data_IF_532814519157
#
_entry.id   IF_532814519157
#
_cell.length_a   1.000
_cell.length_b   1.000
_cell.length_c   1.000
_cell.angle_alpha   90.00
_cell.angle_beta   90.00
_cell.angle_gamma   90.00
#
_symmetry.space_group_name_H-M   'P 1'
#
loop_
_entity.id
_entity.type
_entity.pdbx_description
1 polymer ?
#
# COMPACT_ATOMS: atom_id res chain seq x y z
N UNK A 1 -21.64 36.83 0.65
CA UNK A 1 -21.18 36.07 1.19
C UNK A 1 -19.78 35.62 1.13
N UNK A 2 -19.28 36.17 2.26
CA UNK A 2 -17.56 36.35 2.44
C UNK A 2 -16.77 35.26 2.08
N UNK A 3 -16.82 34.39 0.84
CA UNK A 3 -15.64 33.00 0.87
C UNK A 3 -14.64 32.94 1.83
N UNK A 4 -15.05 32.19 2.31
CA UNK A 4 -14.06 31.68 3.63
C UNK A 4 -12.54 31.57 3.01
N UNK A 5 -11.65 32.29 3.06
CA UNK A 5 -10.10 31.80 2.95
C UNK A 5 -9.51 30.97 4.04
N UNK A 6 -9.56 30.16 3.57
CA UNK A 6 -8.72 29.36 4.39
C UNK A 6 -7.14 29.27 4.48
N UNK A 7 -6.17 29.10 5.71
CA UNK A 7 -4.80 29.11 5.74
C UNK A 7 -4.51 28.27 6.22
N UNK A 8 -5.25 27.18 6.72
CA UNK A 8 -4.41 25.91 6.85
C UNK A 8 -5.12 24.50 7.01
N UNK A 9 -4.23 23.62 6.72
CA UNK A 9 -4.47 22.09 5.95
C UNK A 9 -3.99 21.19 6.98
N UNK A 10 -4.87 19.98 7.38
CA UNK A 10 -4.65 19.44 8.14
C UNK A 10 -4.10 18.21 7.42
N UNK A 11 -3.21 17.84 7.85
CA UNK A 11 -2.68 16.57 6.62
C UNK A 11 -1.45 15.56 6.83
N UNK A 12 -1.57 14.32 6.44
CA UNK A 12 -0.38 13.76 6.78
C UNK A 12 0.65 12.82 5.81
N UNK A 13 1.52 12.37 6.06
CA UNK A 13 2.37 12.22 4.95
C UNK A 13 2.25 10.59 4.41
N UNK A 14 1.89 9.88 3.25
CA UNK A 14 1.44 9.20 2.38
C UNK A 14 -0.59 8.90 2.76
N UNK A 15 -0.88 9.69 3.14
CA UNK A 15 -1.98 9.89 3.83
C UNK A 15 -2.90 9.00 4.95
N UNK A 16 -1.96 8.83 5.65
CA UNK A 16 -1.94 7.59 6.79
C UNK A 16 -2.84 8.19 7.71
N UNK A 17 -4.42 7.43 7.92
CA UNK A 17 -4.82 7.35 9.17
C UNK A 17 -5.87 6.21 8.56
N UNK A 18 -6.59 6.71 9.89
CA UNK A 18 -8.05 5.77 9.70
C UNK A 18 -9.13 5.24 8.83
N UNK A 19 -9.48 4.50 8.64
CA UNK A 19 -10.34 4.37 7.30
C UNK A 19 -9.74 4.44 6.06
N UNK A 20 -10.63 5.59 5.50
CA UNK A 20 -10.21 5.93 4.13
C UNK A 20 -8.89 6.72 3.47
N UNK A 21 -8.23 6.68 4.89
CA UNK A 21 -6.89 7.94 5.28
C UNK A 21 -6.84 9.36 5.31
N UNK A 22 -6.34 10.14 5.88
CA UNK A 22 -6.40 11.60 5.89
C UNK A 22 -5.55 12.53 4.47
N UNK A 23 -5.86 13.63 4.66
CA UNK A 23 -5.32 13.81 3.47
C UNK A 23 -3.57 14.09 3.32
N UNK A 24 -3.42 13.91 2.01
CA UNK A 24 -2.06 13.49 1.78
C UNK A 24 -0.89 14.64 1.54
N UNK A 25 -0.01 14.79 2.62
CA UNK A 25 0.71 16.02 2.51
C UNK A 25 1.71 15.94 1.08
N UNK A 26 2.00 14.96 0.70
CA UNK A 26 2.70 14.76 -0.50
C UNK A 26 1.70 15.80 -1.73
N UNK A 27 0.12 15.19 -1.83
CA UNK A 27 -0.70 15.76 -3.00
C UNK A 27 -0.92 17.60 -3.00
N UNK A 28 -1.19 18.01 -1.32
CA UNK A 28 -1.71 18.91 -1.38
C UNK A 28 -0.56 19.81 -1.66
N UNK A 29 1.00 19.88 -0.93
CA UNK A 29 2.08 20.52 -1.36
C UNK A 29 1.99 20.66 -2.61
N UNK A 30 1.97 19.66 -3.90
CA UNK A 30 2.14 19.49 -4.95
C UNK A 30 0.91 20.05 -5.37
N UNK A 31 -0.23 20.09 -5.40
CA UNK A 31 -1.04 21.01 -6.30
C UNK A 31 -0.58 22.00 -5.42
N UNK A 32 -0.51 22.55 -4.19
CA UNK A 32 -0.15 24.09 -4.33
C UNK A 32 1.09 24.35 -5.17
N UNK A 33 2.14 23.61 -4.95
CA UNK A 33 3.46 23.90 -5.88
C UNK A 33 3.11 23.83 -7.13
N UNK A 34 2.59 23.18 -7.73
CA UNK A 34 2.29 23.36 -9.51
C UNK A 34 0.77 24.38 -10.00
N UNK A 35 -0.30 24.56 -8.77
CA UNK A 35 -0.79 25.14 -9.42
C UNK A 35 -1.61 26.28 -8.24
N UNK A 36 -0.22 26.68 -7.47
CA UNK A 36 -0.80 27.78 -6.23
C UNK A 36 -0.61 29.05 -6.95
N UNK A 37 0.35 29.75 -7.89
CA UNK A 37 0.29 31.10 -8.77
C UNK A 37 -0.93 31.81 -9.25
N UNK A 38 -1.59 30.01 -10.04
CA UNK A 38 -2.47 30.24 -11.31
C UNK A 38 -3.68 29.98 -11.44
N UNK A 39 -4.08 28.90 -10.20
CA UNK A 39 -5.39 28.75 -10.19
C UNK A 39 -5.55 28.68 -8.51
N UNK A 40 -5.03 28.75 -8.04
CA UNK A 40 -5.53 28.82 -6.20
C UNK A 40 -5.09 30.52 -5.80
N UNK A 41 -4.43 31.57 -6.39
CA UNK A 41 -4.53 32.72 -6.05
C UNK A 41 -3.41 33.07 -5.25
N UNK A 42 -2.47 32.60 -5.53
CA UNK A 42 -0.69 33.09 -5.03
C UNK A 42 -0.73 32.08 -3.70
N UNK A 43 -1.58 31.38 -3.24
CA UNK A 43 -1.07 30.51 -2.36
C UNK A 43 0.31 29.87 -2.24
N UNK A 44 1.43 29.55 -1.51
CA UNK A 44 2.47 29.02 -1.13
C UNK A 44 2.17 28.32 0.21
N UNK A 45 3.27 27.36 0.09
CA UNK A 45 3.42 26.60 1.51
C UNK A 45 5.36 26.89 1.89
N UNK A 46 5.79 26.84 2.95
CA UNK A 46 7.17 26.65 3.26
C UNK A 46 7.75 25.70 3.59
N UNK A 47 7.26 24.33 2.94
CA UNK A 47 7.57 22.83 2.54
C UNK A 47 8.98 22.86 2.03
N UNK A 48 9.94 22.34 2.23
CA UNK A 48 10.76 22.09 1.14
C UNK A 48 10.54 20.56 0.38
N UNK A 49 9.99 20.30 -0.12
CA UNK A 49 9.57 19.48 -1.11
C UNK A 49 10.54 18.32 -1.63
N UNK A 50 11.79 18.83 -1.60
CA UNK A 50 12.90 17.72 -2.11
C UNK A 50 13.12 16.55 -0.32
N UNK A 51 12.35 16.50 0.77
CA UNK A 51 12.40 15.72 1.22
C UNK A 51 11.25 14.78 1.62
N UNK A 52 10.34 15.03 1.18
CA UNK A 52 8.67 14.41 0.61
C UNK A 52 8.87 13.01 0.16
N UNK A 53 10.03 12.66 -0.59
CA UNK A 53 10.20 11.21 -0.74
C UNK A 53 10.90 10.64 0.04
N UNK A 54 11.93 11.27 0.78
CA UNK A 54 12.68 10.82 1.77
C UNK A 54 11.79 10.18 3.07
N UNK A 55 10.75 11.34 3.63
CA UNK A 55 10.12 11.19 4.62
C UNK A 55 9.05 10.05 4.32
N UNK A 56 8.55 9.85 3.27
CA UNK A 56 7.44 8.75 2.41
C UNK A 56 8.16 7.57 3.08
N UNK A 57 9.22 7.36 2.67
CA UNK A 57 10.15 6.03 2.75
C UNK A 57 10.14 6.01 3.89
N UNK A 58 10.75 6.94 4.76
CA UNK A 58 10.66 6.49 6.51
C UNK A 58 9.96 6.09 6.98
N UNK A 59 8.58 6.41 6.64
CA UNK A 59 7.23 5.62 7.22
C UNK A 59 6.84 4.27 6.48
N UNK A 60 6.84 4.32 5.17
CA UNK A 60 7.08 3.21 5.05
C UNK A 60 7.25 1.85 5.78
N UNK A 61 8.95 1.87 6.12
CA UNK A 61 9.70 1.10 6.18
C UNK A 61 9.44 1.10 7.64
N UNK A 62 8.94 2.17 8.29
CA UNK A 62 8.67 2.23 10.02
C UNK A 62 7.12 0.77 10.18
N UNK A 63 6.61 1.42 9.06
CA UNK A 63 5.13 0.52 9.28
C UNK A 63 5.24 -1.15 8.75
N UNK A 64 6.81 -1.20 7.80
CA UNK A 64 7.01 -2.73 7.50
C UNK A 64 7.68 -3.21 8.92
N UNK A 65 8.41 -2.84 9.66
CA UNK A 65 9.23 -3.06 10.94
C UNK A 65 8.64 -3.72 11.50
N UNK A 66 7.41 -2.74 12.23
CA UNK A 66 6.77 -2.69 13.30
C UNK A 66 5.15 -2.54 13.52
N UNK A 67 4.46 -3.40 12.65
CA UNK A 67 3.21 -3.44 12.32
C UNK A 67 2.51 -2.31 13.31
N UNK A 68 2.75 -3.05 14.33
CA UNK A 68 1.90 -2.72 15.81
C UNK A 68 1.97 -1.60 16.58
N UNK A 69 2.59 -0.86 15.51
CA UNK A 69 2.80 0.87 15.81
C UNK A 69 1.83 1.47 15.94
N UNK A 70 1.47 1.18 14.40
CA UNK A 70 0.55 1.74 13.25
C UNK A 70 -0.51 1.32 13.32
N UNK A 71 -1.06 -0.30 13.78
CA UNK A 71 -2.15 -0.83 13.71
C UNK A 71 -2.93 -0.85 15.62
N UNK A 72 -3.82 -0.14 15.67
CA UNK A 72 -4.04 0.05 17.25
C UNK A 72 -5.04 -1.18 17.25
N UNK A 73 -6.04 -2.18 15.98
CA UNK A 73 -6.67 -2.80 16.36
C UNK A 73 -5.57 -4.13 15.00
N UNK A 74 -5.40 -5.28 15.73
CA UNK A 74 -4.77 -6.20 14.31
C UNK A 74 -6.21 -6.32 13.64
N UNK A 75 -5.79 -7.18 12.23
CA UNK A 75 -7.23 -7.82 12.09
C UNK A 75 -7.69 -9.16 12.35
N UNK A 76 -6.79 -10.05 13.49
CA UNK A 76 -6.86 -10.76 14.45
C UNK A 76 -7.93 -10.36 15.62
N UNK A 77 -7.84 -9.19 16.50
CA UNK A 77 -9.00 -8.40 17.15
C UNK A 77 -10.02 -7.89 16.55
N UNK A 78 -10.49 -8.02 15.53
CA UNK A 78 -11.73 -7.78 14.81
C UNK A 78 -12.45 -9.03 14.36
N UNK A 79 -11.83 -9.91 14.68
CA UNK A 79 -11.94 -11.74 14.23
C UNK A 79 -11.82 -12.38 13.25
N UNK A 80 -11.21 -11.13 12.54
CA UNK A 80 -10.70 -12.08 10.79
C UNK A 80 -9.79 -12.92 11.79
N UNK A 81 -9.70 -13.83 11.40
CA UNK A 81 -8.84 -15.59 11.77
C UNK A 81 -7.97 -15.23 9.97
N UNK A 82 -6.69 -14.72 10.17
CA UNK A 82 -5.99 -15.53 9.09
C UNK A 82 -6.34 -16.43 8.18
N UNK A 83 -6.91 -17.22 7.15
CA UNK A 83 -7.17 -18.33 7.62
C UNK A 83 -6.31 -19.49 6.54
N UNK A 84 -5.25 -19.00 7.09
CA UNK A 84 -3.79 -19.48 7.55
C UNK A 84 -2.59 -18.47 7.35
N UNK A 85 -1.53 -19.04 8.71
CA UNK A 85 -0.31 -18.14 8.98
C UNK A 85 0.55 -17.46 7.83
N UNK A 86 -0.03 -18.05 6.69
CA UNK A 86 1.23 -17.93 5.69
C UNK A 86 -0.04 -17.45 3.89
N UNK A 87 0.42 -16.25 4.29
CA UNK A 87 -0.84 -15.15 3.48
C UNK A 87 -0.35 -14.97 2.47
N UNK A 88 0.02 -16.06 1.37
CA UNK A 88 -0.29 -15.98 -0.44
C UNK A 88 -1.19 -16.76 -0.90
N UNK A 89 -2.16 -15.67 -1.23
CA UNK A 89 -3.34 -16.27 -2.03
C UNK A 89 -2.86 -15.99 -3.50
N UNK A 90 -2.92 -17.25 -4.12
CA UNK A 90 -2.61 -17.91 -5.67
C UNK A 90 -3.75 -17.42 -6.50
N UNK A 91 -3.73 -16.31 -7.50
CA UNK A 91 -5.15 -15.71 -8.67
C UNK A 91 -4.46 -15.95 -9.76
N UNK A 92 -5.09 -15.33 -10.33
CA UNK A 92 -5.11 -15.74 -12.28
C UNK A 92 -3.39 -15.05 -12.26
N UNK A 93 -3.27 -13.89 -11.43
CA UNK A 93 -1.86 -12.95 -11.75
C UNK A 93 -0.63 -13.03 -10.96
N UNK A 94 -1.01 -14.37 -9.84
CA UNK A 94 0.20 -15.16 -9.61
C UNK A 94 1.42 -15.12 -10.43
N UNK A 95 2.04 -15.11 -10.28
CA UNK A 95 3.60 -15.52 -10.82
C UNK A 95 4.34 -17.06 -10.43
N UNK A 96 5.28 -17.46 -11.11
CA UNK A 96 6.14 -18.34 -10.40
C UNK A 96 7.04 -18.75 -9.23
N UNK A 97 7.15 -17.38 -9.13
CA UNK A 97 7.90 -17.28 -7.44
C UNK A 97 6.76 -17.42 -6.43
N UNK A 98 5.75 -16.96 -6.36
CA UNK A 98 4.88 -16.73 -5.41
C UNK A 98 3.92 -18.14 -5.29
N UNK A 99 3.87 -18.60 -6.71
CA UNK A 99 3.75 -20.31 -6.43
C UNK A 99 4.53 -21.49 -6.10
N UNK A 100 5.68 -20.94 -5.91
CA UNK A 100 7.07 -21.70 -5.54
C UNK A 100 7.18 -21.59 -4.09
N UNK A 101 6.77 -20.52 -3.24
CA UNK A 101 6.89 -20.39 -1.88
C UNK A 101 6.04 -20.72 -1.67
N UNK A 102 4.28 -20.61 -2.15
CA UNK A 102 3.52 -21.45 -1.53
C UNK A 102 3.26 -23.13 -1.59
N UNK A 103 3.83 -23.49 -2.73
CA UNK A 103 4.86 -25.08 -1.96
C UNK A 103 5.24 -25.52 -1.57
N UNK A 104 6.26 -24.54 -1.24
CA UNK A 104 7.31 -24.83 -0.14
C UNK A 104 6.61 -24.54 1.44
N UNK A 105 5.77 -23.59 1.28
CA UNK A 105 5.20 -23.47 2.81
C UNK A 105 4.23 -24.85 2.89
N UNK A 106 3.44 -25.28 2.28
CA UNK A 106 2.91 -26.38 1.96
C UNK A 106 3.66 -27.81 2.10
N UNK A 107 5.19 -27.76 2.33
CA UNK A 107 5.93 -28.67 2.26
C UNK A 107 6.06 -29.59 1.37
N UNK A 108 6.02 -29.06 0.19
CA UNK A 108 6.52 -29.37 -1.02
C UNK A 108 7.54 -28.94 -1.53
N UNK A 109 8.65 -29.90 -2.16
CA UNK A 109 9.98 -29.10 -2.54
C UNK A 109 9.88 -29.76 -3.98
N UNK A 110 10.41 -28.62 -5.25
CA UNK A 110 10.25 -28.67 -6.52
C UNK A 110 11.17 -28.65 -7.09
N UNK A 111 11.66 -29.54 -8.15
CA UNK A 111 12.60 -28.79 -9.06
C UNK A 111 11.77 -27.50 -10.14
N UNK A 112 12.97 -26.83 -10.78
CA UNK A 112 12.04 -25.81 -11.51
C UNK A 112 11.34 -26.45 -13.12
N UNK A 113 11.80 -27.51 -13.19
CA UNK A 113 11.20 -28.10 -14.14
C UNK A 113 9.75 -28.54 -13.83
N UNK A 114 9.59 -29.23 -12.82
CA UNK A 114 8.11 -29.45 -12.44
C UNK A 114 7.29 -27.94 -11.84
N UNK A 115 7.97 -27.32 -11.48
CA UNK A 115 7.11 -26.06 -10.81
C UNK A 115 7.01 -25.58 -12.63
N UNK A 116 7.35 -25.60 -13.51
CA UNK A 116 7.24 -24.97 -14.97
C UNK A 116 5.68 -25.63 -15.25
N UNK A 117 5.62 -26.88 -15.16
CA UNK A 117 4.56 -27.58 -15.42
C UNK A 117 3.11 -27.64 -14.95
N UNK A 118 3.80 -27.07 -13.22
CA UNK A 118 2.56 -26.85 -12.31
C UNK A 118 2.38 -25.91 -12.38
N UNK A 119 3.05 -24.54 -12.67
CA UNK A 119 2.36 -23.29 -12.95
C UNK A 119 1.42 -23.42 -14.69
N UNK A 120 1.80 -24.08 -15.49
CA UNK A 120 0.72 -24.20 -16.14
C UNK A 120 -0.53 -24.44 -16.20
N UNK A 121 0.00 -25.87 -15.59
CA UNK A 121 -1.85 -26.49 -14.38
C UNK A 121 -2.43 -25.14 -13.53
N UNK A 122 -1.60 -24.44 -13.23
CA UNK A 122 -2.11 -23.69 -12.15
C UNK A 122 -2.97 -22.75 -13.04
N UNK A 123 -2.49 -22.07 -14.06
CA UNK A 123 -3.18 -20.94 -14.97
C UNK A 123 -4.47 -21.56 -15.17
N UNK A 124 -4.36 -22.91 -15.79
CA UNK A 124 -5.45 -23.22 -16.85
C UNK A 124 -6.22 -23.47 -15.55
N UNK A 125 -6.33 -24.15 -14.20
CA UNK A 125 -7.45 -24.07 -13.26
C UNK A 125 -7.48 -22.65 -12.85
N UNK A 126 -7.03 -21.59 -12.43
CA UNK A 126 -7.05 -20.25 -11.60
C UNK A 126 -8.29 -19.38 -13.33
N UNK A 127 -8.26 -19.64 -14.06
CA UNK A 127 -8.94 -19.30 -15.42
C UNK A 127 -10.49 -19.72 -15.37
N UNK A 128 -10.40 -21.03 -14.50
CA UNK A 128 -12.18 -21.48 -14.39
C UNK A 128 -12.93 -21.14 -13.66
N UNK A 129 -12.49 -20.48 -12.08
CA UNK A 129 -12.89 -20.09 -11.00
C UNK A 129 -13.53 -18.40 -10.99
N UNK A 130 -14.90 -18.34 -11.50
CA UNK A 130 -15.46 -16.97 -11.40
C UNK A 130 -16.14 -16.64 -9.96
#
# INVERSE_FOLDING_TARGET
>A
MDGGRVRQVDVTINGIGERAGNASLEEIVMAIKCRGEEVLGGVYTGINTKHIFTTSNMICDGILKNKGTYEFISAEDVGFIRASEHGIRLGKLSGRHALKIKMLELGYNFEEKQLEDLFWRFKSMAGRKK
#
